data_IF_616735828748
#
_entry.id   IF_616735828748
#
_cell.length_a   1.000
_cell.length_b   1.000
_cell.length_c   1.000
_cell.angle_alpha   90.00
_cell.angle_beta   90.00
_cell.angle_gamma   90.00
#
_symmetry.space_group_name_H-M   'P 1'
#
loop_
_entity.id
_entity.type
_entity.pdbx_description
1 polymer ?
#
# COMPACT_ATOMS: atom_id res chain seq x y z
N UNK A 1 -45.91 -29.06 42.76
CA UNK A 1 -44.69 -29.52 42.99
C UNK A 1 -45.10 -30.31 41.33
N UNK A 2 -46.02 -30.22 40.37
CA UNK A 2 -45.51 -30.70 39.44
C UNK A 2 -45.43 -29.96 38.16
N UNK A 3 -44.87 -28.21 38.27
CA UNK A 3 -44.24 -27.71 37.63
C UNK A 3 -42.76 -27.46 37.32
N UNK A 4 -42.32 -27.33 38.39
CA UNK A 4 -40.94 -27.20 38.61
C UNK A 4 -40.32 -28.40 38.38
N UNK A 5 -40.80 -30.29 38.22
CA UNK A 5 -40.45 -31.31 37.60
C UNK A 5 -40.51 -31.50 36.01
N UNK A 6 -41.81 -30.58 35.30
CA UNK A 6 -41.87 -30.43 34.04
C UNK A 6 -40.51 -29.55 33.40
N UNK A 7 -40.21 -28.30 34.33
CA UNK A 7 -38.93 -27.51 33.65
C UNK A 7 -37.80 -27.68 33.83
N UNK A 8 -37.51 -29.01 34.14
CA UNK A 8 -35.99 -29.42 34.81
C UNK A 8 -35.84 -30.66 34.19
N UNK A 9 -36.79 -31.79 33.77
CA UNK A 9 -37.07 -32.69 32.84
C UNK A 9 -36.68 -32.21 31.27
N UNK A 10 -37.01 -31.14 30.75
CA UNK A 10 -37.02 -31.30 29.33
C UNK A 10 -35.59 -30.65 29.51
N UNK A 11 -34.59 -30.24 30.09
CA UNK A 11 -33.40 -29.67 29.79
C UNK A 11 -32.41 -30.66 30.28
N UNK A 12 -32.91 -32.03 30.93
CA UNK A 12 -32.33 -33.02 31.28
C UNK A 12 -32.11 -34.18 29.78
N UNK A 13 -33.28 -34.33 29.30
CA UNK A 13 -33.83 -35.00 28.12
C UNK A 13 -32.63 -34.32 27.47
N UNK A 14 -32.56 -33.19 27.29
CA UNK A 14 -32.12 -32.37 26.02
C UNK A 14 -30.64 -32.72 26.32
N UNK A 15 -30.17 -32.46 27.45
CA UNK A 15 -28.71 -33.02 27.58
C UNK A 15 -28.32 -34.44 27.58
N UNK A 16 -29.49 -35.56 28.15
CA UNK A 16 -29.48 -36.83 27.97
C UNK A 16 -28.84 -37.21 26.21
N UNK A 17 -29.24 -36.21 25.14
CA UNK A 17 -29.59 -36.43 23.64
C UNK A 17 -28.28 -35.93 23.82
N UNK A 18 -27.55 -35.16 23.76
CA UNK A 18 -26.60 -34.38 23.53
C UNK A 18 -24.93 -35.53 23.94
N UNK A 19 -25.60 -35.82 25.17
CA UNK A 19 -24.17 -36.41 25.50
C UNK A 19 -24.17 -37.93 24.76
N UNK A 20 -25.58 -38.44 24.01
CA UNK A 20 -25.83 -39.79 23.30
C UNK A 20 -25.12 -39.78 22.02
N UNK A 21 -25.37 -38.33 21.38
CA UNK A 21 -25.15 -38.10 20.09
C UNK A 21 -23.50 -37.52 20.03
N UNK A 22 -22.96 -37.29 21.36
CA UNK A 22 -21.17 -37.57 21.00
C UNK A 22 -20.76 -38.55 21.26
N UNK A 23 -21.55 -39.20 22.15
CA UNK A 23 -20.51 -40.52 22.37
C UNK A 23 -21.04 -41.48 20.88
N UNK A 24 -22.09 -41.24 20.05
CA UNK A 24 -22.42 -41.84 18.76
C UNK A 24 -21.82 -41.53 17.62
N UNK A 25 -21.13 -40.48 17.46
CA UNK A 25 -20.15 -39.62 16.65
C UNK A 25 -18.68 -40.76 16.84
N UNK A 26 -18.45 -40.36 17.91
CA UNK A 26 -17.21 -41.04 18.26
C UNK A 26 -16.82 -42.87 17.85
N UNK A 27 -17.90 -43.75 17.83
CA UNK A 27 -18.14 -44.63 17.28
C UNK A 27 -18.39 -44.74 15.95
N UNK A 28 -18.17 -43.90 15.47
CA UNK A 28 -17.81 -43.89 13.70
C UNK A 28 -16.62 -43.53 12.92
N UNK A 29 -15.84 -42.82 14.24
CA UNK A 29 -14.44 -42.37 13.46
C UNK A 29 -13.49 -43.28 13.97
N UNK A 30 -12.93 -43.93 14.63
CA UNK A 30 -11.58 -44.95 14.88
C UNK A 30 -11.92 -46.51 15.13
N UNK A 31 -11.59 -46.77 13.69
CA UNK A 31 -11.53 -48.46 14.14
C UNK A 31 -10.09 -48.58 14.95
N UNK A 32 -10.35 -49.28 16.48
CA UNK A 32 -9.57 -49.57 16.90
C UNK A 32 -8.48 -50.89 16.31
N UNK A 33 -6.88 -49.58 16.12
CA UNK A 33 -6.01 -50.27 15.45
C UNK A 33 -5.20 -51.47 16.47
N UNK A 34 -5.61 -52.21 16.35
CA UNK A 34 -4.77 -54.07 17.34
C UNK A 34 -3.28 -53.28 16.79
N UNK A 35 -2.50 -53.21 18.11
CA UNK A 35 -1.23 -52.95 18.27
C UNK A 35 -1.09 -54.49 18.35
N UNK A 36 -1.08 -55.22 17.42
CA UNK A 36 0.01 -56.56 17.88
C UNK A 36 1.23 -56.10 18.03
N UNK A 37 1.49 -57.31 19.19
CA UNK A 37 2.98 -57.19 19.42
C UNK A 37 4.15 -57.29 18.49
N UNK A 38 4.85 -56.59 18.64
CA UNK A 38 6.43 -56.72 17.85
C UNK A 38 6.55 -57.73 17.41
N UNK A 39 6.05 -58.17 16.08
CA UNK A 39 7.02 -59.64 15.29
C UNK A 39 7.89 -58.73 14.41
N UNK A 40 9.27 -58.69 15.11
CA UNK A 40 10.36 -58.95 13.83
C UNK A 40 10.80 -58.23 13.25
N UNK A 41 12.12 -57.73 13.21
CA UNK A 41 12.92 -57.01 11.88
C UNK A 41 12.81 -57.44 10.70
N UNK A 42 11.64 -57.71 10.13
CA UNK A 42 11.27 -57.17 8.48
C UNK A 42 12.03 -56.27 7.81
N UNK A 43 12.91 -56.81 7.09
CA UNK A 43 13.60 -55.02 6.16
C UNK A 43 12.23 -54.19 6.18
N UNK A 44 12.82 -52.87 6.57
CA UNK A 44 12.08 -52.03 6.16
C UNK A 44 11.59 -51.88 5.07
N UNK A 45 10.49 -52.27 4.31
CA UNK A 45 9.96 -51.70 3.24
C UNK A 45 10.22 -50.43 2.83
N UNK A 46 11.19 -49.45 1.90
CA UNK A 46 10.80 -48.48 1.84
C UNK A 46 9.25 -47.89 0.98
N UNK A 47 8.20 -48.19 1.83
CA UNK A 47 7.05 -47.98 1.80
C UNK A 47 6.49 -46.46 0.66
N UNK A 48 7.18 -46.03 0.27
CA UNK A 48 7.16 -44.75 -0.97
C UNK A 48 8.16 -45.26 -2.08
N UNK A 49 7.80 -45.35 -3.53
CA UNK A 49 8.41 -45.76 -4.45
C UNK A 49 9.31 -44.26 -4.67
N UNK A 50 10.35 -44.44 -5.48
CA UNK A 50 11.20 -43.44 -5.90
C UNK A 50 10.66 -42.11 -6.31
N UNK A 51 9.52 -42.79 -7.52
CA UNK A 51 8.69 -41.89 -8.65
C UNK A 51 7.41 -41.71 -7.90
N UNK A 52 7.57 -41.68 -6.56
CA UNK A 52 5.84 -40.93 -5.83
C UNK A 52 5.56 -39.40 -5.52
N UNK A 53 5.03 -39.31 -6.41
CA UNK A 53 4.56 -37.81 -6.59
C UNK A 53 4.53 -37.12 -4.93
N UNK A 54 4.64 -37.84 -3.86
CA UNK A 54 4.26 -37.00 -2.40
C UNK A 54 5.75 -36.98 -2.02
N UNK A 55 7.00 -37.32 -2.85
CA UNK A 55 8.68 -37.25 -2.67
C UNK A 55 8.52 -35.66 -3.59
N UNK A 56 7.73 -35.34 -4.15
CA UNK A 56 7.97 -34.06 -4.69
C UNK A 56 6.60 -33.40 -4.31
N UNK A 57 6.32 -32.68 -3.16
CA UNK A 57 5.11 -32.68 -3.23
C UNK A 57 4.61 -30.67 -4.20
N UNK A 58 5.58 -30.38 -4.13
CA UNK A 58 5.59 -28.92 -5.08
C UNK A 58 5.26 -28.74 -6.06
N UNK A 59 5.13 -29.75 -7.00
CA UNK A 59 4.79 -30.84 -8.56
C UNK A 59 2.86 -30.63 -8.10
N UNK A 60 2.27 -30.72 -7.40
CA UNK A 60 1.21 -30.49 -6.99
C UNK A 60 0.84 -29.68 -6.61
N UNK A 61 1.20 -29.30 -5.53
CA UNK A 61 0.43 -28.39 -4.77
C UNK A 61 0.64 -26.74 -5.36
N UNK A 62 2.10 -26.34 -6.45
CA UNK A 62 2.11 -25.23 -7.04
C UNK A 62 1.20 -24.81 -8.24
N UNK A 63 0.64 -26.16 -8.79
CA UNK A 63 -0.58 -25.77 -10.28
C UNK A 63 -1.77 -26.05 -9.86
N UNK A 64 -2.02 -26.87 -8.59
CA UNK A 64 -3.50 -26.85 -7.83
C UNK A 64 -3.36 -25.08 -6.99
N UNK A 65 -2.89 -24.77 -6.59
CA UNK A 65 -2.47 -23.45 -5.48
C UNK A 65 -2.90 -22.37 -6.09
N UNK A 66 -2.09 -22.58 -7.61
CA UNK A 66 -1.81 -21.29 -8.57
C UNK A 66 -3.65 -21.36 -9.98
N UNK A 67 -4.20 -22.39 -9.94
CA UNK A 67 -5.69 -22.71 -9.94
C UNK A 67 -6.43 -22.62 -9.09
N UNK A 68 -6.47 -22.47 -8.04
CA UNK A 68 -7.14 -22.01 -7.26
C UNK A 68 -7.14 -20.22 -6.83
N UNK A 69 -6.04 -19.65 -7.06
CA UNK A 69 -5.68 -18.66 -6.83
C UNK A 69 -6.49 -17.85 -8.40
N UNK A 70 -6.51 -18.15 -9.08
CA UNK A 70 -6.99 -17.98 -10.82
C UNK A 70 -8.61 -17.65 -10.10
N UNK A 71 -9.02 -19.09 -9.69
CA UNK A 71 -10.74 -19.22 -9.56
C UNK A 71 -11.10 -17.77 -8.65
N UNK A 72 -10.35 -17.63 -7.65
CA UNK A 72 -10.26 -16.35 -6.87
C UNK A 72 -10.36 -15.15 -7.28
N UNK A 73 -9.31 -15.05 -8.47
CA UNK A 73 -9.27 -14.14 -8.98
C UNK A 73 -10.30 -13.25 -10.15
N UNK A 74 -11.03 -14.49 -10.79
CA UNK A 74 -12.05 -14.48 -11.59
C UNK A 74 -13.06 -13.90 -10.72
N UNK A 75 -13.79 -14.90 -9.46
CA UNK A 75 -14.64 -14.06 -8.93
C UNK A 75 -14.73 -12.50 -8.36
N UNK A 76 -13.32 -12.02 -8.28
CA UNK A 76 -13.02 -10.51 -8.00
C UNK A 76 -13.38 -9.46 -8.86
N UNK A 77 -12.60 -10.33 -9.97
CA UNK A 77 -12.67 -9.49 -11.55
C UNK A 77 -14.45 -8.91 -11.50
N UNK A 78 -15.27 -10.12 -11.40
CA UNK A 78 -16.51 -10.28 -11.63
C UNK A 78 -17.51 -9.06 -10.72
N UNK A 79 -16.48 -8.43 -9.67
CA UNK A 79 -17.52 -7.32 -8.65
C UNK A 79 -16.53 -6.15 -8.99
N UNK A 80 -15.62 -6.06 -10.30
CA UNK A 80 -15.10 -4.83 -10.47
C UNK A 80 -16.02 -3.97 -11.82
N UNK A 81 -15.69 -3.18 -11.55
CA UNK A 81 -16.61 -1.95 -12.53
C UNK A 81 -16.31 -2.77 -13.88
N UNK A 82 -17.20 -2.40 -15.40
CA UNK A 82 -16.68 -3.16 -16.93
C UNK A 82 -15.34 -2.15 -17.04
N UNK A 83 -15.21 -0.83 -16.73
CA UNK A 83 -13.66 -0.02 -16.91
C UNK A 83 -12.60 0.02 -15.90
N UNK A 84 -12.17 -1.44 -15.76
CA UNK A 84 -10.80 -2.16 -14.75
C UNK A 84 -10.17 -2.79 -15.38
N UNK A 85 -8.65 -2.73 -15.13
CA UNK A 85 -7.94 -3.65 -15.19
C UNK A 85 -7.00 -3.82 -14.38
N UNK A 86 -6.66 -5.62 -14.15
CA UNK A 86 -5.95 -6.49 -12.86
C UNK A 86 -5.16 -7.05 -13.50
N UNK A 87 -3.83 -7.15 -13.19
CA UNK A 87 -2.53 -7.89 -13.78
C UNK A 87 -1.83 -8.96 -12.12
N UNK A 88 -1.75 -10.63 -12.41
CA UNK A 88 -0.58 -10.87 -11.40
C UNK A 88 0.07 -11.49 -12.12
N UNK A 89 1.58 -11.64 -11.75
CA UNK A 89 2.80 -12.10 -12.09
C UNK A 89 3.61 -12.29 -10.92
N UNK A 90 4.00 -13.27 -11.06
CA UNK A 90 5.20 -14.01 -10.20
C UNK A 90 6.04 -14.59 -10.99
N UNK A 91 7.16 -13.97 -10.36
CA UNK A 91 8.82 -14.39 -11.17
C UNK A 91 8.43 -14.06 -12.32
N UNK A 92 8.12 -13.03 -13.06
CA UNK A 92 8.40 -12.44 -14.44
C UNK A 92 6.99 -13.19 -15.21
N UNK A 93 6.58 -14.73 -14.49
CA UNK A 93 5.03 -15.59 -14.88
C UNK A 93 3.93 -14.89 -14.61
N UNK A 94 3.53 -15.06 -15.83
CA UNK A 94 1.86 -14.02 -15.86
C UNK A 94 0.61 -15.34 -14.84
N UNK A 95 0.51 -15.04 -14.35
CA UNK A 95 -0.52 -15.83 -13.47
C UNK A 95 -2.17 -15.53 -13.34
N UNK A 96 -2.59 -14.39 -14.19
CA UNK A 96 -3.83 -13.79 -14.51
C UNK A 96 -4.08 -12.70 -14.78
N UNK A 97 -4.69 -12.51 -16.00
CA UNK A 97 -4.98 -10.92 -16.57
C UNK A 97 -6.30 -10.69 -16.99
N UNK A 98 -6.73 -9.64 -16.91
CA UNK A 98 -7.97 -9.01 -16.95
C UNK A 98 -7.70 -7.64 -17.16
N UNK A 99 -7.95 -7.87 -18.76
CA UNK A 99 -8.08 -6.17 -19.64
C UNK A 99 -7.06 -5.97 -19.90
N UNK A 100 -5.82 -6.30 -19.69
CA UNK A 100 -4.50 -5.84 -19.10
C UNK A 100 -4.25 -4.76 -19.99
N UNK A 101 -4.74 -4.28 -21.27
CA UNK A 101 -4.14 -3.11 -22.40
C UNK A 101 -5.35 -2.27 -22.52
N UNK A 102 -6.43 -2.33 -21.99
CA UNK A 102 -7.70 -1.20 -21.95
C UNK A 102 -6.89 0.27 -21.45
N UNK A 103 -7.31 1.33 -22.17
CA UNK A 103 -6.74 2.70 -21.89
C UNK A 103 -7.88 3.15 -20.69
N UNK A 104 -6.93 3.46 -19.88
CA UNK A 104 -7.67 3.82 -18.31
C UNK A 104 -7.20 5.57 -18.33
N UNK A 105 -8.12 6.22 -17.22
CA UNK A 105 -7.07 7.26 -16.81
C UNK A 105 -6.46 6.80 -15.46
N UNK A 106 -5.05 7.03 -15.64
CA UNK A 106 -3.99 7.18 -14.40
C UNK A 106 -4.67 7.81 -13.75
N UNK A 107 -5.02 8.89 -13.41
CA UNK A 107 -5.64 9.52 -12.13
C UNK A 107 -3.91 9.84 -11.12
N UNK A 108 -3.78 9.90 -10.16
CA UNK A 108 -2.86 10.84 -9.39
C UNK A 108 -1.84 9.58 -10.04
N UNK A 109 -1.63 8.46 -10.78
CA UNK A 109 -0.55 7.39 -10.37
C UNK A 109 0.06 8.16 -11.76
N UNK A 110 -0.34 8.98 -12.63
CA UNK A 110 0.84 9.59 -13.64
C UNK A 110 1.70 10.24 -13.08
N UNK A 111 1.33 10.60 -11.57
CA UNK A 111 2.70 11.62 -10.67
C UNK A 111 4.14 10.60 -10.75
N UNK A 112 3.70 9.01 -10.98
CA UNK A 112 5.13 8.07 -11.11
C UNK A 112 5.87 8.49 -12.42
N UNK A 113 5.17 8.63 -13.54
CA UNK A 113 5.68 9.02 -14.97
C UNK A 113 6.22 10.31 -14.42
N UNK A 114 5.61 11.91 -14.06
CA UNK A 114 6.13 12.85 -14.02
C UNK A 114 7.60 12.54 -13.05
N UNK A 115 7.13 12.43 -12.01
CA UNK A 115 8.37 12.00 -11.27
C UNK A 115 9.63 11.33 -11.75
N UNK A 116 9.42 10.27 -12.45
CA UNK A 116 10.61 9.41 -12.65
C UNK A 116 11.43 10.60 -14.27
N UNK A 117 10.49 11.07 -14.90
CA UNK A 117 10.85 12.17 -15.95
C UNK A 117 11.73 13.36 -15.33
N UNK A 118 10.98 14.07 -13.96
CA UNK A 118 11.53 14.91 -13.50
C UNK A 118 13.33 14.36 -12.90
N UNK A 119 13.39 13.12 -12.44
CA UNK A 119 14.31 12.90 -11.62
C UNK A 119 15.60 12.58 -12.79
N UNK A 120 15.07 11.94 -14.12
CA UNK A 120 15.81 11.61 -15.05
C UNK A 120 16.63 12.94 -15.70
N UNK A 121 15.39 14.14 -15.64
CA UNK A 121 16.03 15.10 -16.55
C UNK A 121 16.41 16.35 -15.51
N UNK A 122 15.89 16.24 -14.75
CA UNK A 122 16.89 17.34 -13.59
C UNK A 122 17.82 16.83 -12.84
N UNK A 123 17.98 15.66 -12.61
CA UNK A 123 18.92 15.18 -11.32
C UNK A 123 17.85 15.12 -10.00
N UNK A 124 18.52 14.33 -8.81
CA UNK A 124 18.04 13.70 -7.85
C UNK A 124 18.35 14.95 -6.97
N UNK A 125 19.07 16.14 -7.38
CA UNK A 125 19.90 17.35 -6.33
C UNK A 125 19.54 18.43 -7.10
N UNK A 126 18.59 18.45 -8.28
CA UNK A 126 18.44 19.67 -8.63
C UNK A 126 17.29 20.56 -7.95
N UNK A 127 17.53 21.75 -7.72
CA UNK A 127 17.81 23.21 -6.93
C UNK A 127 17.06 24.57 -7.71
N UNK A 128 15.37 24.81 -7.45
CA UNK A 128 14.83 26.09 -8.24
C UNK A 128 15.49 27.07 -7.89
N UNK A 129 15.82 27.84 -8.79
CA UNK A 129 16.89 29.45 -8.74
C UNK A 129 15.53 30.62 -8.50
N UNK A 130 15.64 31.15 -8.11
CA UNK A 130 14.65 32.80 -8.06
C UNK A 130 15.75 33.52 -7.93
N UNK A 131 15.32 34.55 -8.92
CA UNK A 131 16.65 35.66 -8.50
C UNK A 131 15.55 37.06 -8.16
N UNK A 132 16.39 37.72 -7.68
CA UNK A 132 16.04 39.33 -6.96
C UNK A 132 16.67 39.91 -8.01
N UNK A 133 16.94 40.98 -9.18
CA UNK A 133 16.88 42.01 -9.68
C UNK A 133 16.48 43.48 -9.93
N UNK A 134 17.76 44.51 -9.86
CA UNK A 134 17.28 45.86 -9.93
C UNK A 134 17.73 46.40 -11.61
N UNK A 135 17.18 47.37 -12.11
CA UNK A 135 17.38 47.58 -13.21
C UNK A 135 18.51 48.59 -13.02
N UNK A 136 19.48 49.11 -12.15
CA UNK A 136 20.45 49.87 -12.09
C UNK A 136 21.26 49.15 -10.64
N UNK A 137 22.44 49.73 -10.30
CA UNK A 137 23.30 49.45 -9.35
C UNK A 137 22.56 50.55 -8.04
N UNK A 138 23.36 50.27 -6.89
CA UNK A 138 22.63 51.13 -5.70
C UNK A 138 23.57 52.19 -5.64
N UNK A 139 23.33 53.45 -5.31
CA UNK A 139 23.88 54.74 -5.46
C UNK A 139 24.86 55.20 -4.45
N UNK A 140 25.82 55.91 -4.36
CA UNK A 140 26.94 55.82 -3.67
C UNK A 140 26.97 55.67 -2.03
N UNK A 141 26.00 55.43 -1.86
CA UNK A 141 25.19 55.11 -0.14
C UNK A 141 25.51 53.89 0.12
N UNK A 142 25.33 53.07 -0.84
CA UNK A 142 24.93 52.16 -0.83
C UNK A 142 23.42 51.57 -1.14
N UNK A 143 22.29 52.60 -1.32
CA UNK A 143 20.81 52.24 -1.32
C UNK A 143 20.61 52.33 -2.65
N UNK A 144 19.50 52.02 -2.73
CA UNK A 144 18.57 51.52 -3.92
C UNK A 144 17.55 52.36 -3.62
N UNK A 145 17.31 53.50 -3.83
CA UNK A 145 15.93 54.52 -3.75
C UNK A 145 14.62 54.83 -4.54
N UNK A 146 15.41 54.65 -6.06
CA UNK A 146 14.19 54.99 -6.87
C UNK A 146 14.45 53.89 -8.22
N UNK A 147 14.45 51.74 -8.22
CA UNK A 147 14.52 51.47 -9.43
C UNK A 147 13.20 50.34 -8.92
N UNK A 148 13.20 50.11 -10.15
CA UNK A 148 11.97 49.10 -10.41
C UNK A 148 12.98 47.37 -9.84
N UNK A 149 12.54 46.50 -9.40
CA UNK A 149 12.51 45.43 -9.09
C UNK A 149 11.83 44.55 -9.95
N UNK A 150 12.80 43.02 -10.13
CA UNK A 150 12.36 42.43 -10.97
C UNK A 150 12.54 41.17 -10.40
N UNK A 151 11.75 40.17 -10.17
CA UNK A 151 11.45 38.75 -9.63
C UNK A 151 11.49 38.16 -11.06
N UNK A 152 12.67 36.95 -11.01
CA UNK A 152 12.64 36.13 -11.98
C UNK A 152 12.61 34.59 -11.29
N UNK A 153 11.50 33.55 -11.48
CA UNK A 153 11.55 32.77 -10.36
C UNK A 153 11.51 31.52 -11.52
N UNK A 154 12.48 30.51 -11.61
CA UNK A 154 12.61 29.60 -12.36
C UNK A 154 11.75 28.27 -11.67
N UNK A 155 10.84 28.98 -11.54
CA UNK A 155 9.36 27.63 -11.07
C UNK A 155 9.31 26.53 -9.94
N UNK A 156 10.00 27.33 -8.60
CA UNK A 156 10.17 27.25 -7.51
C UNK A 156 8.61 26.51 -6.71
N UNK A 157 8.17 25.56 -6.47
CA UNK A 157 6.55 25.09 -6.03
C UNK A 157 6.35 25.46 -4.41
N UNK A 158 7.31 25.65 -3.84
CA UNK A 158 7.62 25.92 -2.67
C UNK A 158 7.53 27.45 -1.92
N UNK A 159 7.87 28.28 -2.59
CA UNK A 159 7.39 29.39 -2.17
C UNK A 159 6.61 29.91 -1.50
N UNK A 160 6.27 30.50 -0.47
CA UNK A 160 5.22 30.55 0.69
C UNK A 160 5.46 31.42 1.59
N UNK A 161 4.88 32.63 2.08
CA UNK A 161 4.56 33.26 3.37
C UNK A 161 4.46 32.77 4.34
N UNK A 162 4.80 33.13 5.20
CA UNK A 162 4.73 32.64 6.82
C UNK A 162 2.98 32.76 7.19
N UNK A 163 2.27 33.79 6.83
CA UNK A 163 0.93 33.75 7.23
C UNK A 163 -0.22 32.79 6.35
N UNK A 164 0.49 32.62 4.70
CA UNK A 164 -0.13 31.45 4.23
C UNK A 164 0.48 29.93 4.74
N UNK A 165 1.24 29.92 5.38
CA UNK A 165 1.62 28.58 6.20
C UNK A 165 0.41 28.21 7.94
N UNK A 166 0.36 29.34 7.82
CA UNK A 166 -0.59 29.45 9.36
C UNK A 166 -2.22 28.74 9.03
N UNK A 167 -2.87 29.24 7.20
CA UNK A 167 -3.61 28.50 7.03
C UNK A 167 -3.80 26.90 6.58
N UNK A 168 -2.40 26.35 6.62
CA UNK A 168 -2.57 25.16 5.97
C UNK A 168 -2.49 24.20 7.67
N UNK A 169 -3.33 22.99 7.32
CA UNK A 169 -3.21 21.93 8.37
C UNK A 169 -2.05 21.48 8.73
N UNK A 170 -1.84 21.12 10.14
CA UNK A 170 -0.43 20.29 11.07
C UNK A 170 0.25 19.26 9.96
N UNK A 171 -1.20 18.93 9.43
CA UNK A 171 -0.53 17.60 8.46
C UNK A 171 0.26 18.05 7.15
N UNK A 172 0.57 19.29 6.72
CA UNK A 172 1.26 19.30 6.10
C UNK A 172 2.62 19.67 6.15
N UNK A 173 3.63 19.58 4.83
CA UNK A 173 4.82 19.78 5.16
C UNK A 173 5.50 21.45 5.57
N UNK A 174 6.27 21.32 6.52
CA UNK A 174 6.76 22.89 6.36
C UNK A 174 8.42 23.00 5.45
N UNK A 175 8.49 22.25 4.55
CA UNK A 175 9.29 22.08 3.53
C UNK A 175 9.00 23.21 2.60
N UNK A 176 10.05 24.80 2.74
CA UNK A 176 9.38 25.80 1.93
C UNK A 176 10.72 26.89 1.71
N UNK A 177 10.43 27.13 0.83
CA UNK A 177 11.08 28.70 0.46
C UNK A 177 10.50 30.08 1.08
N UNK A 178 11.01 30.89 2.09
CA UNK A 178 10.04 31.77 2.81
C UNK A 178 10.19 32.82 1.80
N UNK A 179 9.22 33.22 1.21
CA UNK A 179 8.67 34.72 1.01
C UNK A 179 9.42 35.58 1.72
N UNK A 180 8.78 36.18 2.89
CA UNK A 180 9.06 36.99 3.59
C UNK A 180 10.71 37.34 3.85
N UNK A 181 11.20 36.08 4.25
CA UNK A 181 13.06 35.93 4.55
C UNK A 181 13.41 36.68 3.03
N UNK A 182 13.20 36.09 1.37
CA UNK A 182 13.59 36.80 0.26
C UNK A 182 13.12 38.34 0.43
N UNK A 183 11.94 38.57 1.12
CA UNK A 183 11.61 40.03 0.79
C UNK A 183 12.83 41.01 1.85
N UNK A 184 13.06 40.61 3.44
CA UNK A 184 13.95 40.88 4.24
C UNK A 184 15.31 40.80 3.76
N UNK A 185 15.73 39.61 2.85
CA UNK A 185 17.20 39.75 2.31
C UNK A 185 17.04 40.83 0.91
N UNK A 186 16.13 41.43 0.28
CA UNK A 186 15.87 42.30 -0.66
C UNK A 186 16.14 43.53 -0.24
N UNK A 187 15.69 44.00 1.54
CA UNK A 187 16.00 45.02 2.04
C UNK A 187 16.84 44.98 2.66
N UNK A 188 17.63 44.26 3.15
CA UNK A 188 19.16 44.07 3.40
C UNK A 188 20.24 44.31 2.19
N UNK A 189 19.88 43.85 1.14
CA UNK A 189 20.72 44.13 -0.32
C UNK A 189 20.05 45.81 -0.19
N UNK A 190 19.96 46.79 0.34
CA UNK A 190 19.68 47.73 0.42
C UNK A 190 18.48 48.17 -0.30
N UNK A 191 18.01 47.75 -0.44
CA UNK A 191 16.71 48.45 -1.39
C UNK A 191 15.31 48.50 0.13
N UNK A 192 15.17 50.03 -0.64
CA UNK A 192 14.19 50.61 0.20
C UNK A 192 12.95 50.66 -0.23
N UNK A 193 12.18 49.75 0.50
CA UNK A 193 10.46 50.43 0.25
C UNK A 193 10.01 50.96 0.47
N UNK A 194 9.57 52.10 -0.45
CA UNK A 194 8.88 52.93 0.28
C UNK A 194 7.40 52.66 0.60
N UNK A 195 6.73 52.50 1.35
CA UNK A 195 5.20 52.13 1.74
C UNK A 195 4.72 53.62 1.63
N UNK A 196 4.06 53.95 0.44
CA UNK A 196 2.99 54.93 0.38
C UNK A 196 2.26 54.70 1.03
N UNK A 197 1.72 55.84 2.08
CA UNK A 197 0.77 55.81 2.89
C UNK A 197 -0.63 55.99 2.37
#
# INVERSE_FOLDING_TARGET
MLQLFKRITLPLLILAILIALLNLKDRFGYEEIIIGEAQGIEERQLGTPVFSLRRAPELLTSPLAIQQLQEDLSQLVNLLPEASCFKVSADGEEIYSFQENIPLNPGAVQKIITAYAALNQLGDSFQYETVIAAKRETDEDGLLRTSDLYIFGSGDPLIRTDAYMELLPDSYSDIRTSADELADLTVGMNVLLFKEQ
#
